data_IF_043033452976
#
_entry.id   IF_043033452976
#
_cell.length_a   1.000
_cell.length_b   1.000
_cell.length_c   1.000
_cell.angle_alpha   90.00
_cell.angle_beta   90.00
_cell.angle_gamma   90.00
#
_symmetry.space_group_name_H-M   'P 1'
#
loop_
_entity.id
_entity.type
_entity.pdbx_description
1 polymer ?
#
# COMPACT_ATOMS: atom_id res chain seq x y z
N UNK A 1 17.44 18.28 18.60
CA UNK A 1 18.42 17.54 17.46
C UNK A 1 17.57 16.42 16.12
N UNK A 2 17.37 17.70 15.31
CA UNK A 2 17.03 16.85 13.98
C UNK A 2 17.94 15.32 13.24
N UNK A 3 17.48 14.68 13.88
CA UNK A 3 18.89 13.72 12.92
C UNK A 3 18.32 13.90 11.60
N UNK A 4 19.74 14.27 11.15
CA UNK A 4 19.74 14.17 9.08
C UNK A 4 18.95 13.02 8.50
N UNK A 5 18.11 12.67 8.06
CA UNK A 5 17.33 12.03 7.37
C UNK A 5 18.18 11.24 6.15
N UNK A 6 18.89 10.51 6.54
CA UNK A 6 19.85 9.45 5.78
C UNK A 6 19.33 8.83 3.84
N UNK A 7 18.05 9.15 4.45
CA UNK A 7 17.12 8.49 3.21
C UNK A 7 15.98 9.67 2.74
N UNK A 8 15.75 9.74 0.78
CA UNK A 8 14.70 10.71 0.85
C UNK A 8 13.48 9.44 0.41
N UNK A 9 12.46 10.13 1.07
CA UNK A 9 11.38 8.96 0.43
C UNK A 9 10.09 9.59 -0.28
N UNK A 10 9.64 8.53 -0.79
CA UNK A 10 9.20 8.44 -1.90
C UNK A 10 7.90 7.78 -1.81
N UNK A 11 6.54 8.20 -1.49
CA UNK A 11 5.29 7.47 -1.47
C UNK A 11 4.84 7.19 -3.12
N UNK A 12 4.67 6.21 -3.28
CA UNK A 12 4.50 5.44 -4.92
C UNK A 12 2.96 5.19 -5.17
N UNK A 13 2.19 6.01 -4.50
CA UNK A 13 0.76 6.32 -4.40
C UNK A 13 -0.10 6.99 -4.26
N UNK A 14 -1.27 7.14 -5.07
CA UNK A 14 -2.53 8.52 -5.54
C UNK A 14 -3.36 8.63 -4.11
N UNK A 15 -3.58 7.84 -3.06
CA UNK A 15 -4.48 7.56 -1.50
C UNK A 15 -4.07 8.49 -1.20
N UNK A 16 -5.01 9.53 -1.11
CA UNK A 16 -5.07 10.48 0.03
C UNK A 16 -4.68 10.02 1.35
N UNK A 17 -5.38 8.79 1.39
CA UNK A 17 -5.64 8.30 2.77
C UNK A 17 -3.89 7.27 3.37
N UNK A 18 -3.48 7.23 2.50
CA UNK A 18 -1.95 6.75 2.76
C UNK A 18 -1.21 7.48 3.25
N UNK A 19 -1.14 8.91 2.08
CA UNK A 19 -0.50 9.64 2.65
C UNK A 19 -0.74 10.51 3.63
N UNK A 20 -1.97 10.71 4.57
CA UNK A 20 -2.50 11.06 5.48
C UNK A 20 -1.89 10.15 6.90
N UNK A 21 -1.64 8.84 6.63
CA UNK A 21 -0.83 7.34 7.38
C UNK A 21 0.11 7.97 7.85
N UNK A 22 0.88 8.13 6.38
CA UNK A 22 2.79 8.39 6.63
C UNK A 22 2.71 9.64 7.31
N UNK A 23 2.15 10.97 7.28
CA UNK A 23 2.01 12.31 7.92
C UNK A 23 1.91 11.95 9.17
N UNK A 24 0.77 11.05 9.71
CA UNK A 24 0.51 10.78 11.04
C UNK A 24 1.78 9.89 12.06
N UNK A 25 2.36 9.31 11.51
CA UNK A 25 3.69 9.06 12.14
C UNK A 25 5.21 10.01 11.96
N UNK A 26 4.91 11.10 11.31
CA UNK A 26 6.13 11.63 11.39
C UNK A 26 6.86 11.82 10.42
N UNK A 27 6.77 10.85 9.41
CA UNK A 27 7.61 10.96 7.96
C UNK A 27 7.42 12.32 7.50
N UNK A 28 8.36 12.81 6.80
CA UNK A 28 8.73 13.60 5.60
C UNK A 28 8.80 12.62 4.16
N UNK A 29 8.30 12.77 3.55
CA UNK A 29 7.95 12.50 1.67
C UNK A 29 7.53 12.88 0.57
N UNK A 30 8.04 12.90 -0.17
CA UNK A 30 7.73 13.27 -1.56
C UNK A 30 6.40 11.88 -2.04
N UNK A 31 5.50 12.55 -2.91
CA UNK A 31 4.05 12.11 -3.16
C UNK A 31 4.35 11.49 -4.88
N UNK A 32 4.61 10.48 -5.69
CA UNK A 32 4.81 9.84 -7.25
C UNK A 32 4.00 9.12 -6.86
N UNK A 33 2.64 9.00 -7.90
CA UNK A 33 1.97 7.87 -8.19
C UNK A 33 2.16 7.09 -9.54
N UNK A 34 2.58 5.75 -9.33
CA UNK A 34 2.86 5.29 -10.24
C UNK A 34 1.41 4.90 -10.94
N UNK A 35 1.83 5.05 -12.69
CA UNK A 35 0.74 5.01 -13.41
C UNK A 35 0.96 3.95 -14.82
N UNK A 36 2.05 3.35 -14.05
CA UNK A 36 2.19 1.70 -14.86
C UNK A 36 0.66 0.64 -14.77
N UNK A 37 0.72 -0.04 -15.58
CA UNK A 37 -0.55 -0.98 -15.98
C UNK A 37 -0.60 -1.53 -14.79
N UNK A 38 -1.37 -2.30 -14.26
CA UNK A 38 -0.81 -3.39 -12.82
C UNK A 38 -1.37 -4.68 -13.54
N UNK A 39 -0.34 -5.57 -13.56
CA UNK A 39 0.15 -6.86 -14.05
C UNK A 39 0.49 -8.39 -13.00
N UNK A 40 -0.95 -9.12 -12.40
CA UNK A 40 -0.29 -9.86 -11.73
C UNK A 40 -0.78 -10.73 -11.88
N UNK A 41 0.20 -11.79 -11.91
CA UNK A 41 -0.38 -13.48 -12.27
C UNK A 41 -0.97 -14.09 -11.08
N UNK A 42 -0.49 -13.97 -9.68
CA UNK A 42 -1.09 -14.80 -8.63
C UNK A 42 -2.26 -14.25 -8.35
N UNK A 43 -3.42 -15.22 -7.96
CA UNK A 43 -5.14 -15.22 -7.12
C UNK A 43 -5.02 -15.02 -6.00
N UNK A 44 -3.68 -15.61 -5.09
CA UNK A 44 -3.87 -15.37 -3.60
C UNK A 44 -3.75 -14.05 -3.18
N UNK A 45 -4.69 -13.41 -2.43
CA UNK A 45 -4.61 -11.99 -1.82
C UNK A 45 -3.95 -11.77 -1.40
N UNK A 46 -2.55 -12.31 -0.42
CA UNK A 46 -1.45 -11.75 0.17
C UNK A 46 -0.09 -11.75 -1.41
N UNK A 47 -0.41 -12.79 -1.54
CA UNK A 47 0.97 -12.16 -2.54
C UNK A 47 0.66 -11.45 -3.82
N UNK A 48 -0.76 -11.43 -4.23
CA UNK A 48 -1.03 -10.51 -5.21
C UNK A 48 -0.80 -8.67 -4.46
N UNK A 49 -0.98 -8.76 -3.19
CA UNK A 49 -0.78 -7.16 -2.84
C UNK A 49 1.06 -7.09 -2.61
N UNK A 50 1.30 -7.70 -2.28
CA UNK A 50 2.94 -8.12 -2.53
C UNK A 50 3.72 -7.70 -3.98
N UNK A 51 2.82 -8.45 -5.11
CA UNK A 51 3.47 -8.49 -6.24
C UNK A 51 3.10 -6.75 -6.86
N UNK A 52 1.52 -6.25 -6.77
CA UNK A 52 1.47 -5.22 -6.62
C UNK A 52 1.82 -3.90 -6.28
N UNK A 53 2.13 -3.62 -4.90
CA UNK A 53 3.06 -2.64 -3.91
C UNK A 53 4.53 -3.07 -4.74
N UNK A 54 5.06 -4.31 -5.09
CA UNK A 54 6.37 -4.33 -5.67
C UNK A 54 6.62 -3.63 -6.93
N UNK A 55 5.65 -3.75 -8.13
CA UNK A 55 5.32 -3.44 -9.62
C UNK A 55 5.73 -1.38 -9.18
N UNK A 56 4.94 -0.85 -8.28
CA UNK A 56 4.35 0.37 -7.88
C UNK A 56 5.78 0.83 -7.33
N UNK A 57 6.50 0.40 -6.74
CA UNK A 57 7.97 0.88 -6.18
C UNK A 57 8.93 0.47 -7.12
N UNK A 58 9.16 -0.45 -7.82
CA UNK A 58 10.16 -0.15 -8.61
C UNK A 58 10.03 0.86 -9.86
N UNK A 59 8.63 1.20 -10.51
CA UNK A 59 8.45 1.70 -11.75
C UNK A 59 8.39 3.17 -11.42
N UNK A 60 8.76 3.69 -9.57
CA UNK A 60 8.75 5.12 -9.44
C UNK A 60 10.64 4.99 -9.34
N UNK A 61 11.09 4.44 -8.38
CA UNK A 61 12.48 4.05 -8.72
C UNK A 61 13.31 4.12 -10.00
N UNK A 62 12.33 2.97 -10.63
CA UNK A 62 13.42 3.53 -12.29
C UNK A 62 13.50 4.55 -12.84
N UNK A 63 11.88 5.63 -12.71
CA UNK A 63 11.56 7.00 -13.01
C UNK A 63 12.43 7.70 -11.85
N UNK A 64 13.16 7.75 -11.01
CA UNK A 64 13.62 9.10 -10.56
C UNK A 64 15.50 8.50 -10.37
N UNK A 65 15.76 6.89 -10.56
CA UNK A 65 17.09 6.84 -11.06
C UNK A 65 17.58 6.71 -12.10
N UNK A 66 16.73 7.44 -13.26
CA UNK A 66 17.35 7.49 -14.34
C UNK A 66 17.43 6.23 -15.61
N UNK A 67 16.54 5.19 -15.05
CA UNK A 67 16.63 3.90 -15.59
C UNK A 67 18.07 3.33 -15.20
N UNK A 68 18.53 3.41 -14.51
CA UNK A 68 19.94 2.10 -14.14
C UNK A 68 19.56 1.39 -13.04
N UNK A 69 18.66 0.66 -13.46
CA UNK A 69 17.87 -0.60 -12.26
C UNK A 69 18.17 -1.94 -12.75
N UNK A 70 19.21 -2.41 -12.06
CA UNK A 70 20.08 -4.17 -11.98
C UNK A 70 18.77 -4.70 -11.75
N UNK A 71 18.34 -5.49 -12.26
CA UNK A 71 17.33 -6.68 -12.10
C UNK A 71 17.70 -7.43 -10.59
N UNK A 72 17.14 -7.48 -9.69
CA UNK A 72 17.25 -8.17 -8.50
C UNK A 72 17.15 -9.56 -8.23
N UNK A 73 16.62 -9.94 -9.55
CA UNK A 73 16.52 -11.60 -9.98
C UNK A 73 17.49 -11.97 -10.71
N UNK A 74 18.65 -11.28 -11.34
CA UNK A 74 19.75 -11.75 -11.56
C UNK A 74 20.52 -12.27 -10.50
N UNK A 75 21.17 -13.44 -10.80
CA UNK A 75 22.01 -14.60 -10.08
C UNK A 75 23.18 -13.33 -9.30
N UNK A 76 23.80 -13.75 -8.32
CA UNK A 76 24.74 -13.28 -7.47
C UNK A 76 25.69 -14.18 -7.74
N UNK A 77 26.37 -12.61 -8.84
CA UNK A 77 28.04 -13.30 -8.59
C UNK A 77 28.67 -11.64 -9.51
N UNK A 78 29.19 -10.95 -9.11
CA UNK A 78 29.63 -9.55 -9.21
C UNK A 78 29.26 -8.42 -8.54
N UNK A 79 29.65 -8.48 -6.97
CA UNK A 79 29.37 -6.92 -6.56
C UNK A 79 30.97 -6.45 -7.24
N UNK A 80 30.94 -5.27 -8.31
CA UNK A 80 31.99 -3.87 -8.33
C UNK A 80 31.30 -3.54 -6.87
N UNK A 81 32.21 -2.87 -6.63
CA UNK A 81 32.07 -2.09 -5.45
C UNK A 81 32.19 -0.29 -6.34
N UNK A 82 30.80 -0.44 -6.84
CA UNK A 82 31.00 1.34 -7.58
C UNK A 82 30.84 2.38 -5.76
N UNK A 83 32.15 2.53 -5.63
CA UNK A 83 32.03 3.99 -4.32
C UNK A 83 31.15 4.84 -5.01
N UNK A 84 30.11 5.24 -4.53
CA UNK A 84 29.48 6.69 -5.15
C UNK A 84 30.62 7.93 -4.96
N UNK A 85 30.54 8.44 -6.04
CA UNK A 85 32.06 10.03 -5.21
C UNK A 85 30.73 10.95 -4.43
N UNK A 86 31.31 11.50 -3.52
CA UNK A 86 30.93 12.45 -2.78
C UNK A 86 30.79 13.40 -3.74
N UNK A 87 29.59 14.27 -3.79
CA UNK A 87 29.36 16.10 -4.81
C UNK A 87 30.97 16.98 -3.59
N UNK A 88 30.81 17.78 -4.08
CA UNK A 88 31.76 19.12 -4.01
C UNK A 88 31.57 19.28 -2.46
N UNK A 89 30.88 18.84 -1.53
CA UNK A 89 30.56 19.14 -0.44
C UNK A 89 30.50 18.51 0.67
N UNK A 90 31.03 16.99 0.12
CA UNK A 90 31.48 15.94 1.48
C UNK A 90 30.24 15.33 1.94
N UNK A 91 29.21 15.79 1.08
CA UNK A 91 27.46 15.22 1.86
C UNK A 91 27.55 13.77 0.84
N UNK A 92 27.28 12.81 1.80
CA UNK A 92 26.63 12.04 0.64
C UNK A 92 25.35 12.08 0.39
N UNK A 93 24.61 11.95 -0.83
CA UNK A 93 23.23 11.99 -1.17
C UNK A 93 22.39 10.83 -0.03
N UNK A 94 21.10 11.86 0.28
CA UNK A 94 20.44 10.54 0.74
C UNK A 94 19.97 9.15 -0.30
N UNK A 95 19.72 8.24 0.30
CA UNK A 95 19.72 6.84 -0.49
C UNK A 95 18.31 7.25 -0.74
N UNK A 96 17.57 7.50 -2.35
CA UNK A 96 16.09 7.12 -2.42
C UNK A 96 15.74 5.32 -1.75
N UNK A 97 14.72 5.95 -1.06
CA UNK A 97 13.64 4.96 -0.25
C UNK A 97 12.41 4.83 -1.38
N UNK A 98 11.58 4.00 -1.72
CA UNK A 98 10.28 4.10 -2.33
C UNK A 98 9.26 3.36 -2.02
N UNK A 99 8.42 3.78 -1.63
CA UNK A 99 7.42 3.14 -0.63
C UNK A 99 6.37 3.31 -1.93
N UNK A 100 5.94 1.82 -2.48
CA UNK A 100 4.72 1.06 -3.03
C UNK A 100 3.71 -0.10 -1.81
N UNK A 101 2.12 0.35 -1.98
CA UNK A 101 1.60 -0.27 -1.45
C UNK A 101 0.17 -0.63 -2.33
N UNK A 102 -0.56 -2.03 -1.99
CA UNK A 102 -1.54 -1.96 -2.72
C UNK A 102 -2.69 -2.77 -1.56
N UNK A 103 -3.64 -3.01 -1.98
CA UNK A 103 -4.73 -3.36 -1.01
C UNK A 103 -6.27 -3.56 -1.52
N UNK A 104 -6.54 -4.98 -1.20
CA UNK A 104 -7.33 -5.67 -1.63
C UNK A 104 -8.35 -6.46 -0.64
N UNK A 105 -9.27 -6.67 -0.72
CA UNK A 105 -10.70 -6.96 0.11
C UNK A 105 -10.72 -8.56 -0.44
N UNK A 106 -10.88 -9.55 0.51
CA UNK A 106 -11.13 -11.10 0.13
C UNK A 106 -12.61 -11.66 0.40
N UNK A 107 -13.16 -11.54 0.36
CA UNK A 107 -14.63 -12.66 1.07
C UNK A 107 -15.17 -14.13 0.37
N UNK A 108 -14.98 -15.17 1.09
CA UNK A 108 -14.61 -16.39 0.82
C UNK A 108 -13.52 -17.20 -0.41
N UNK A 109 -12.38 -16.65 -0.15
CA UNK A 109 -11.79 -16.65 -0.91
C UNK A 109 -12.16 -16.29 -2.66
N UNK A 110 -12.56 -15.06 -2.52
CA UNK A 110 -12.81 -14.19 -3.84
C UNK A 110 -12.48 -12.69 -3.65
N UNK A 111 -11.34 -12.42 -4.27
CA UNK A 111 -10.71 -11.10 -4.39
C UNK A 111 -11.52 -9.87 -4.84
N UNK A 112 -12.00 -9.04 -4.11
CA UNK A 112 -13.22 -7.95 -4.37
C UNK A 112 -12.36 -6.68 -4.81
N UNK A 113 -12.08 -6.60 -6.19
CA UNK A 113 -10.99 -4.96 -6.16
C UNK A 113 -11.94 -3.65 -6.05
N UNK A 114 -11.99 -2.40 -6.43
CA UNK A 114 -12.70 -1.27 -6.42
C UNK A 114 -13.94 -1.58 -7.73
N UNK A 115 -15.35 -1.33 -7.34
CA UNK A 115 -16.73 -1.21 -7.95
C UNK A 115 -16.16 -0.46 -9.33
N UNK A 116 -16.22 -0.90 -10.42
CA UNK A 116 -16.26 0.15 -11.88
C UNK A 116 -17.77 0.41 -12.24
N UNK A 117 -19.11 -0.03 -11.53
CA UNK A 117 -20.55 0.56 -11.65
C UNK A 117 -21.13 0.46 -10.03
N UNK A 118 -22.00 0.93 -10.09
CA UNK A 118 -23.09 1.00 -9.11
C UNK A 118 -23.58 -0.28 -8.63
N UNK A 119 -24.33 -1.40 -9.91
CA UNK A 119 -24.11 -2.51 -9.73
C UNK A 119 -23.00 -3.32 -8.83
N UNK A 120 -22.02 -2.92 -9.48
CA UNK A 120 -20.35 -4.43 -9.03
C UNK A 120 -20.48 -3.56 -7.70
N UNK A 121 -20.56 -2.38 -6.85
CA UNK A 121 -20.84 -1.66 -5.95
C UNK A 121 -21.90 -2.33 -4.71
N UNK A 122 -23.17 -2.84 -5.37
CA UNK A 122 -23.91 -3.34 -4.21
C UNK A 122 -23.67 -4.95 -4.37
N UNK A 123 -23.54 -5.21 -5.44
CA UNK A 123 -23.00 -6.83 -5.24
C UNK A 123 -21.45 -7.23 -4.29
N UNK A 124 -20.89 -6.17 -4.08
CA UNK A 124 -19.62 -6.61 -3.36
C UNK A 124 -20.16 -6.03 -1.95
N UNK A 125 -20.87 -5.14 -1.77
CA UNK A 125 -21.82 -4.92 -0.59
C UNK A 125 -22.74 -6.19 0.26
N UNK A 126 -23.50 -6.42 -0.53
CA UNK A 126 -24.38 -7.66 -0.69
C UNK A 126 -23.29 -8.97 0.02
N UNK A 127 -22.15 -9.46 -0.62
CA UNK A 127 -21.59 -10.17 0.02
C UNK A 127 -20.67 -9.61 0.97
N UNK A 128 -20.62 -8.85 1.25
CA UNK A 128 -20.06 -8.53 2.41
C UNK A 128 -20.44 -8.43 3.80
N UNK A 129 -21.72 -7.99 4.12
CA UNK A 129 -22.91 -7.64 4.59
C UNK A 129 -23.16 -8.73 5.48
N UNK A 130 -23.14 -8.32 7.07
CA UNK A 130 -23.66 -9.62 7.83
C UNK A 130 -22.29 -10.55 8.15
N UNK A 131 -21.08 -10.44 7.62
CA UNK A 131 -20.46 -11.45 7.74
C UNK A 131 -18.98 -11.26 7.95
N UNK A 132 -17.72 -11.87 8.20
CA UNK A 132 -16.54 -11.51 8.46
C UNK A 132 -15.55 -11.53 6.97
N UNK A 133 -14.50 -10.68 6.55
CA UNK A 133 -13.84 -10.83 5.44
C UNK A 133 -12.29 -10.44 5.79
N UNK A 134 -11.58 -10.35 5.01
CA UNK A 134 -10.32 -10.36 5.29
C UNK A 134 -9.93 -8.73 4.64
N UNK A 135 -9.23 -7.70 4.92
CA UNK A 135 -8.40 -7.06 4.38
C UNK A 135 -7.33 -7.53 4.47
N UNK A 136 -6.35 -7.10 2.84
CA UNK A 136 -4.94 -7.43 2.86
C UNK A 136 -3.69 -6.35 2.32
N UNK A 137 -3.27 -5.68 2.70
CA UNK A 137 -2.29 -4.57 2.42
C UNK A 137 -0.88 -5.10 2.16
N UNK A 138 -0.48 -4.85 1.23
CA UNK A 138 0.86 -5.26 0.46
C UNK A 138 1.58 -3.71 0.48
N UNK A 139 2.90 -4.33 1.05
CA UNK A 139 3.61 -2.74 1.10
C UNK A 139 5.59 -3.65 0.89
N UNK A 140 5.90 -2.11 -0.38
CA UNK A 140 7.02 -2.57 -0.68
C UNK A 140 7.79 -1.38 -0.23
N UNK A 141 9.30 -1.82 0.39
CA UNK A 141 10.62 -0.93 0.47
C UNK A 141 11.15 -0.84 -0.20
N UNK A 142 11.36 -0.21 -1.48
CA UNK A 142 12.28 -0.44 -2.73
C UNK A 142 13.67 0.88 -2.30
N UNK A 143 15.11 0.21 -2.53
CA UNK A 143 16.40 1.14 -2.53
C UNK A 143 17.02 0.11 -3.50
N UNK A 144 18.20 0.95 -3.93
CA UNK A 144 19.71 0.42 -4.82
C UNK A 144 19.83 -0.73 -3.81
N UNK A 145 20.03 -0.37 -2.35
CA UNK A 145 20.66 -1.50 -1.50
C UNK A 145 19.65 -2.64 -1.36
N UNK A 146 18.75 -2.57 -0.43
CA UNK A 146 17.55 -3.76 -0.41
C UNK A 146 16.19 -3.10 -0.88
N UNK A 147 15.73 -4.19 -1.04
CA UNK A 147 14.16 -4.51 -1.35
C UNK A 147 13.19 -4.76 0.05
N UNK A 148 12.70 -4.63 0.58
CA UNK A 148 11.62 -5.55 1.89
C UNK A 148 10.30 -5.25 1.38
N UNK A 149 9.46 -6.46 0.64
CA UNK A 149 7.91 -6.55 0.58
C UNK A 149 7.52 -7.32 2.18
N UNK A 150 6.45 -7.37 2.19
CA UNK A 150 5.69 -7.33 3.35
C UNK A 150 3.68 -7.46 2.97
N UNK A 151 3.28 -7.72 3.53
CA UNK A 151 1.71 -7.78 3.78
C UNK A 151 1.30 -7.85 5.22
N UNK A 152 0.44 -7.29 5.63
CA UNK A 152 -0.37 -7.51 6.43
C UNK A 152 -1.99 -8.17 6.11
N UNK A 153 -2.48 -9.14 6.72
CA UNK A 153 -4.30 -9.19 7.14
C UNK A 153 -4.92 -8.58 8.12
N UNK A 154 -5.80 -8.21 8.17
CA UNK A 154 -7.08 -7.89 8.87
C UNK A 154 -8.40 -8.24 8.56
N UNK A 155 -9.01 -8.92 9.70
CA UNK A 155 -10.18 -9.29 9.56
C UNK A 155 -10.97 -8.34 10.18
N UNK A 156 -12.26 -8.10 8.93
CA UNK A 156 -13.12 -7.18 9.28
C UNK A 156 -14.64 -7.60 9.36
N UNK A 157 -15.75 -7.25 10.45
CA UNK A 157 -17.10 -8.15 10.95
C UNK A 157 -17.57 -6.70 10.48
N UNK A 158 -18.57 -7.22 9.32
CA UNK A 158 -19.85 -6.15 9.36
C UNK A 158 -21.60 -6.50 9.75
N UNK A 159 -22.35 -5.94 10.07
CA UNK A 159 -23.61 -5.94 11.04
C UNK A 159 -24.47 -6.06 9.47
N UNK A 160 -25.29 -6.98 9.95
CA UNK A 160 -26.12 -7.12 8.79
C UNK A 160 -26.41 -5.69 7.96
N UNK A 161 -27.24 -5.49 6.43
CA UNK A 161 -27.35 -4.00 5.67
C UNK A 161 -28.55 -4.35 5.51
N UNK A 162 -29.12 -3.60 5.11
CA UNK A 162 -30.52 -3.51 4.43
C UNK A 162 -30.00 -3.09 2.69
N UNK A 163 -31.02 -3.82 1.88
CA UNK A 163 -30.53 -3.23 0.51
C UNK A 163 -30.92 -1.23 0.64
N UNK A 164 -31.93 -0.46 1.69
CA UNK A 164 -31.80 0.66 1.44
C UNK A 164 -30.53 1.41 1.77
N UNK A 165 -29.50 0.58 3.02
CA UNK A 165 -28.89 1.25 3.49
C UNK A 165 -27.57 1.35 2.13
N UNK A 166 -27.69 -0.17 1.82
CA UNK A 166 -26.29 -0.15 0.61
C UNK A 166 -26.86 0.58 -0.61
N UNK A 167 -27.98 1.30 -0.81
CA UNK A 167 -28.21 2.15 -1.82
C UNK A 167 -27.90 3.38 -1.61
N UNK A 168 -28.23 3.73 -0.29
CA UNK A 168 -28.21 4.71 -0.13
C UNK A 168 -26.24 5.38 0.04
N UNK A 169 -25.77 4.65 1.02
CA UNK A 169 -24.09 4.22 1.05
C UNK A 169 -23.80 4.57 -0.70
N UNK A 170 -24.50 3.67 -1.76
CA UNK A 170 -23.35 4.00 -2.92
C UNK A 170 -23.68 5.17 -3.43
N UNK A 171 -25.23 5.96 -3.35
CA UNK A 171 -25.47 7.43 -3.95
C UNK A 171 -23.96 8.37 -2.87
N UNK A 172 -23.62 7.85 -2.08
CA UNK A 172 -22.97 8.78 -1.58
C UNK A 172 -21.23 9.01 -2.45
N UNK A 173 -21.16 8.29 -3.21
CA UNK A 173 -20.18 8.12 -3.83
C UNK A 173 -18.68 7.48 -3.28
N UNK A 174 -19.07 7.46 -2.06
CA UNK A 174 -17.85 6.99 -1.32
C UNK A 174 -17.42 5.64 -1.30
N UNK A 175 -18.24 4.54 -2.06
CA UNK A 175 -17.41 3.17 -1.59
C UNK A 175 -16.47 3.24 -3.86
N UNK A 176 -16.69 4.45 -4.23
CA UNK A 176 -16.45 4.02 -5.81
C UNK A 176 -14.82 3.69 -5.66
N UNK A 177 -13.98 4.52 -4.95
CA UNK A 177 -12.67 4.16 -4.96
C UNK A 177 -11.71 3.17 -4.24
N UNK A 178 -12.44 2.57 -3.37
CA UNK A 178 -12.25 1.73 -2.52
C UNK A 178 -12.39 -0.12 -2.78
N UNK A 179 -11.43 -0.85 -2.46
CA UNK A 179 -11.23 -2.61 -2.77
C UNK A 179 -12.80 -2.68 -1.70
N UNK A 180 -13.38 -3.86 -2.27
CA UNK A 180 -14.83 -4.40 -1.46
C UNK A 180 -15.51 -3.30 -1.32
N UNK A 181 -15.51 -1.78 -2.24
CA UNK A 181 -16.53 -1.08 -2.15
C UNK A 181 -17.11 -0.34 -0.90
N UNK A 182 -16.03 -0.39 0.10
CA UNK A 182 -16.57 0.49 1.53
C UNK A 182 -14.97 0.88 1.88
N UNK A 183 -15.30 2.07 2.74
CA UNK A 183 -13.70 2.68 3.66
C UNK A 183 -14.56 2.19 5.41
N UNK A 184 -13.65 2.24 5.81
CA UNK A 184 -13.96 1.64 7.49
C UNK A 184 -13.97 3.44 8.09
N UNK A 185 -13.28 4.22 7.00
CA UNK A 185 -13.16 5.57 7.41
C UNK A 185 -14.99 6.61 6.47
N UNK A 186 -14.70 7.58 7.50
CA UNK A 186 -16.41 8.29 6.50
C UNK A 186 -17.44 7.48 7.11
N UNK A 187 -18.59 7.52 5.92
CA UNK A 187 -20.15 6.73 6.01
C UNK A 187 -20.35 5.14 6.28
N UNK A 188 -18.64 4.50 5.75
CA UNK A 188 -19.11 3.17 5.93
C UNK A 188 -18.22 2.63 7.25
N UNK A 189 -18.04 3.68 8.12
CA UNK A 189 -17.53 2.77 9.24
C UNK A 189 -19.03 2.27 10.10
N UNK A 190 -20.36 2.97 10.38
CA UNK A 190 -21.52 2.58 10.60
C UNK A 190 -21.68 0.97 10.10
N UNK A 191 -21.11 0.31 9.08
CA UNK A 191 -21.27 -1.17 9.19
C UNK A 191 -20.21 -2.04 9.60
N UNK A 192 -19.22 -1.36 10.24
CA UNK A 192 -18.21 -1.94 10.74
C UNK A 192 -18.70 -2.46 12.26
N UNK A 193 -18.88 -3.88 12.51
CA UNK A 193 -19.04 -4.23 13.77
C UNK A 193 -17.72 -4.17 14.53
N UNK A 194 -16.59 -4.99 14.26
CA UNK A 194 -15.03 -4.98 14.77
C UNK A 194 -14.00 -5.35 13.70
N UNK A 195 -12.77 -5.28 13.94
CA UNK A 195 -11.65 -5.78 13.75
C UNK A 195 -11.00 -7.11 14.81
N UNK A 196 -10.41 -7.19 13.67
CA UNK A 196 -9.41 -8.36 14.23
C UNK A 196 -7.75 -7.72 13.58
N UNK A 197 -6.95 -7.46 14.34
CA UNK A 197 -5.71 -7.20 13.42
C UNK A 197 -5.89 -5.29 13.35
N UNK A 198 -4.75 -5.08 12.42
CA UNK A 198 -4.44 -3.59 12.52
C UNK A 198 -5.92 -2.95 11.91
N UNK A 199 -6.10 -1.45 12.52
CA UNK A 199 -6.84 -0.97 11.84
C UNK A 199 -6.00 0.03 10.78
N UNK A 200 -4.85 0.35 10.74
CA UNK A 200 -4.59 1.19 9.58
C UNK A 200 -3.81 0.25 8.50
N UNK A 201 -4.06 -1.22 8.46
CA UNK A 201 -4.06 -1.74 7.18
C UNK A 201 -5.31 -1.88 6.85
N UNK A 202 -6.32 -1.85 7.16
CA UNK A 202 -7.43 -1.89 6.76
C UNK A 202 -8.12 -0.03 5.70
N UNK A 203 -7.53 0.93 6.35
CA UNK A 203 -7.30 2.03 5.83
C UNK A 203 -6.55 2.09 4.47
N UNK A 204 -5.13 1.23 4.46
CA UNK A 204 -4.56 0.66 3.47
C UNK A 204 -2.94 1.59 3.86
N UNK A 205 -2.71 1.15 4.63
CA UNK A 205 -1.39 1.07 4.93
C UNK A 205 -0.96 0.80 6.70
N UNK A 206 -0.43 -0.58 6.57
CA UNK A 206 -0.04 -0.97 8.04
C UNK A 206 1.53 -0.19 8.70
N UNK A 207 1.07 1.15 9.10
CA UNK A 207 2.23 2.06 9.38
C UNK A 207 3.14 2.01 10.60
N UNK A 208 2.28 0.77 11.85
CA UNK A 208 2.68 -0.07 12.80
C UNK A 208 4.02 -0.47 12.40
N UNK A 209 3.52 -1.42 11.52
CA UNK A 209 5.09 -2.17 11.14
C UNK A 209 5.77 -1.56 10.25
N UNK A 210 5.16 -0.76 9.24
CA UNK A 210 6.05 -0.15 8.11
C UNK A 210 6.90 0.77 8.78
N UNK A 211 6.62 1.74 10.53
CA UNK A 211 7.85 1.83 10.93
C UNK A 211 8.67 1.11 11.56
N UNK A 212 8.18 -0.23 12.00
CA UNK A 212 9.76 -1.27 12.81
C UNK A 212 10.03 -1.59 11.41
N UNK A 213 10.12 -1.43 10.19
CA UNK A 213 10.37 -2.19 9.11
C UNK A 213 11.80 -1.09 8.95
N UNK A 214 11.61 0.06 8.61
CA UNK A 214 12.44 1.33 8.09
C UNK A 214 13.32 1.73 9.46
N UNK A 215 12.56 1.49 10.90
CA UNK A 215 13.75 1.80 12.13
C UNK A 215 14.72 0.82 11.88
N UNK A 216 14.73 -0.70 11.75
CA UNK A 216 15.43 -1.33 12.13
C UNK A 216 16.35 -1.76 10.76
N UNK A 217 16.34 -1.27 9.94
CA UNK A 217 16.90 -1.09 8.85
C UNK A 217 18.22 0.48 8.72
N UNK A 218 17.48 1.46 9.73
CA UNK A 218 18.42 2.85 9.98
C UNK A 218 18.14 3.78 9.06
N UNK A 219 17.03 3.63 8.32
CA UNK A 219 16.35 4.38 7.05
C UNK A 219 15.51 5.90 7.53
N UNK A 220 15.35 5.97 9.16
CA UNK A 220 15.02 6.81 9.87
C UNK A 220 16.12 7.52 11.13
#
# INVERSE_FOLDING_TARGET
>A
MQKEQNVRLVLASASPRRRELLSQIGLEFTVMPSTKEENAKTTEAGALVQELSRQKAVDIWEQLSGGQGQNPDADQEQIAEETQEPNLNGKRQPELLVIGADTVVCCEGKILGKPHSREAAAEMLTALQGRSHEVYTGVTLYSQSETVTFFECTQVEFYPMTEVEISEYIDSKEPMDKAGAYGIQGLGARFVKGIRGDYNNVVGLPVGRLYQELKSRGWM
#
